data_IF_696602331478
#
_entry.id   IF_696602331478
#
_cell.length_a   1.000
_cell.length_b   1.000
_cell.length_c   1.000
_cell.angle_alpha   90.00
_cell.angle_beta   90.00
_cell.angle_gamma   90.00
#
_symmetry.space_group_name_H-M   'P 1'
#
loop_
_entity.id
_entity.type
_entity.pdbx_description
1 polymer ?
#
# COMPACT_ATOMS: atom_id res chain seq x y z
N UNK A 1 2.65 22.02 8.38
CA UNK A 1 1.95 21.32 7.32
C UNK A 1 2.41 19.85 6.83
N UNK A 2 1.15 19.17 6.65
CA UNK A 2 0.81 18.09 6.71
C UNK A 2 0.93 17.40 5.09
N UNK A 3 2.23 17.63 5.23
CA UNK A 3 2.56 17.02 3.67
C UNK A 3 3.82 15.84 3.57
N UNK A 4 3.52 14.77 2.50
CA UNK A 4 4.89 14.50 2.91
C UNK A 4 6.25 14.87 2.06
N UNK A 5 7.32 14.83 2.71
CA UNK A 5 8.43 14.82 3.00
C UNK A 5 9.57 14.40 1.90
N UNK A 6 9.57 14.41 0.34
CA UNK A 6 9.96 13.92 -0.27
C UNK A 6 11.71 13.20 0.01
N UNK A 7 12.30 12.10 -0.09
CA UNK A 7 13.29 11.77 -0.09
C UNK A 7 14.16 11.32 -0.91
N UNK A 8 15.03 11.60 -1.77
CA UNK A 8 15.77 10.54 -2.69
C UNK A 8 15.62 8.64 -2.49
N UNK A 9 14.96 8.31 -2.89
CA UNK A 9 14.54 7.02 -3.31
C UNK A 9 15.12 5.86 -4.31
N UNK A 10 15.58 4.57 -3.89
CA UNK A 10 16.21 4.32 -5.20
C UNK A 10 14.81 3.76 -5.96
N UNK A 11 13.75 3.55 -5.56
CA UNK A 11 12.47 3.10 -6.06
C UNK A 11 11.47 3.97 -6.11
N UNK A 12 10.40 3.88 -7.42
CA UNK A 12 9.05 4.59 -7.50
C UNK A 12 8.32 4.63 -6.73
N UNK A 13 8.12 3.57 -6.05
CA UNK A 13 7.17 3.24 -4.50
C UNK A 13 7.57 4.23 -3.89
N UNK A 14 8.74 4.49 -3.36
CA UNK A 14 8.63 5.04 -1.69
C UNK A 14 8.60 7.04 -2.07
N UNK A 15 7.51 7.65 -1.58
CA UNK A 15 7.38 8.79 -1.73
C UNK A 15 8.26 9.87 -0.66
N UNK A 16 8.46 8.96 0.83
CA UNK A 16 9.18 9.72 2.02
C UNK A 16 9.12 9.96 2.52
N UNK A 17 8.83 10.75 4.12
CA UNK A 17 8.04 11.19 5.17
C UNK A 17 6.92 11.62 5.28
N UNK A 18 5.96 11.15 6.39
CA UNK A 18 5.01 11.77 7.08
C UNK A 18 4.91 11.83 8.31
N UNK A 19 4.87 13.13 9.26
CA UNK A 19 4.78 12.96 10.66
C UNK A 19 3.27 12.57 10.86
N UNK A 20 2.88 11.76 11.76
CA UNK A 20 2.04 11.17 12.33
C UNK A 20 2.02 11.05 13.88
N UNK A 21 1.09 11.99 14.55
CA UNK A 21 1.32 12.02 15.85
C UNK A 21 2.42 11.91 16.46
N UNK A 22 3.22 12.64 16.15
CA UNK A 22 4.84 13.14 16.63
C UNK A 22 5.83 12.00 16.29
N UNK A 23 5.27 11.13 15.66
CA UNK A 23 6.70 10.28 14.86
C UNK A 23 6.43 10.23 12.87
N UNK A 24 7.36 9.53 12.81
CA UNK A 24 7.96 9.81 11.47
C UNK A 24 7.73 8.65 11.06
N UNK A 25 6.90 8.17 9.57
CA UNK A 25 6.45 7.17 8.89
C UNK A 25 7.12 7.12 7.85
N UNK A 26 7.44 6.52 7.14
CA UNK A 26 7.70 6.37 5.71
C UNK A 26 6.57 5.88 4.88
N UNK A 27 6.26 6.63 3.89
CA UNK A 27 5.31 6.89 3.00
C UNK A 27 5.61 6.01 1.36
N UNK A 28 4.49 5.24 1.35
CA UNK A 28 4.53 3.99 -0.24
C UNK A 28 3.51 4.66 -0.81
N UNK A 29 3.97 4.40 -2.18
CA UNK A 29 2.53 4.42 -3.19
C UNK A 29 2.13 3.15 -3.31
N UNK A 30 0.64 2.63 -2.55
CA UNK A 30 0.42 1.50 -2.55
C UNK A 30 0.10 1.13 -4.20
N UNK A 31 -0.10 2.07 -4.85
CA UNK A 31 -0.79 1.76 -6.85
C UNK A 31 0.55 1.25 -7.48
N UNK A 32 1.66 2.29 -7.00
CA UNK A 32 2.53 2.05 -7.82
C UNK A 32 3.28 0.58 -7.22
N UNK A 33 3.43 -0.01 -5.90
CA UNK A 33 4.02 -0.86 -5.18
C UNK A 33 2.94 -2.03 -5.57
N UNK A 34 2.05 -1.96 -5.76
CA UNK A 34 1.26 -3.00 -6.42
C UNK A 34 0.92 -3.27 -8.00
N UNK A 35 1.01 -2.30 -8.75
CA UNK A 35 1.32 -2.62 -10.36
C UNK A 35 2.65 -2.94 -10.75
N UNK A 36 2.67 -3.75 -11.79
CA UNK A 36 3.78 -3.49 -12.58
C UNK A 36 4.73 -2.15 -12.65
N UNK A 37 6.01 -2.57 -13.18
CA UNK A 37 6.86 -1.09 -13.84
C UNK A 37 6.28 -0.43 -14.75
N UNK A 38 6.21 -1.09 -15.54
CA UNK A 38 5.65 -0.68 -16.75
C UNK A 38 4.63 0.39 -16.24
N UNK A 39 3.86 -0.61 -15.51
CA UNK A 39 2.01 0.87 -15.49
C UNK A 39 2.48 1.18 -14.40
N UNK A 40 3.12 1.00 -13.31
CA UNK A 40 3.67 2.53 -12.37
C UNK A 40 3.99 3.79 -13.11
N UNK A 41 4.84 3.44 -14.09
CA UNK A 41 5.61 4.54 -14.63
C UNK A 41 4.58 5.70 -15.65
N UNK A 42 3.60 4.95 -16.23
CA UNK A 42 2.31 5.22 -16.56
C UNK A 42 1.29 6.05 -15.87
N UNK A 43 1.21 6.15 -14.45
CA UNK A 43 0.60 7.16 -13.24
C UNK A 43 1.44 8.14 -13.22
N UNK A 44 1.08 9.15 -14.36
CA UNK A 44 1.66 10.42 -14.76
C UNK A 44 1.62 11.48 -13.79
N UNK A 45 0.40 11.38 -13.24
CA UNK A 45 -0.35 12.34 -12.18
C UNK A 45 0.02 11.87 -10.71
N UNK A 46 0.77 12.14 -10.31
CA UNK A 46 1.10 11.58 -8.45
C UNK A 46 0.00 13.12 -8.18
N UNK A 47 0.19 14.38 -8.67
CA UNK A 47 -0.56 15.36 -8.15
C UNK A 47 -2.08 14.71 -8.24
N UNK A 48 -2.51 14.98 -7.25
CA UNK A 48 -3.94 14.52 -7.01
C UNK A 48 -4.62 12.79 -6.75
N UNK A 49 -3.79 11.75 -7.88
CA UNK A 49 -3.95 10.58 -7.54
C UNK A 49 -3.82 9.92 -5.82
N UNK A 50 -3.14 11.04 -5.15
CA UNK A 50 -2.44 10.28 -3.90
C UNK A 50 -3.00 11.08 -2.88
N UNK A 51 -4.48 11.23 -2.73
CA UNK A 51 -5.24 12.09 -1.41
C UNK A 51 -5.00 11.57 0.11
N UNK A 52 -4.68 10.07 -0.07
CA UNK A 52 -5.09 9.74 1.63
C UNK A 52 -3.85 9.36 1.64
N UNK A 53 -3.59 8.92 3.19
CA UNK A 53 -2.55 8.19 3.89
C UNK A 53 -3.26 6.92 5.04
N UNK A 54 -2.89 6.05 4.88
CA UNK A 54 -3.48 5.05 5.81
C UNK A 54 -1.97 4.36 6.56
N UNK A 55 -2.22 4.74 7.79
CA UNK A 55 -0.95 4.54 8.54
C UNK A 55 -0.68 2.46 9.29
N UNK A 56 0.13 1.72 8.69
CA UNK A 56 -0.02 0.37 9.25
C UNK A 56 0.27 0.14 10.55
N UNK A 57 -1.01 0.18 11.48
CA UNK A 57 -0.65 -0.13 12.67
C UNK A 57 0.63 -0.66 13.65
N UNK A 58 1.20 -0.62 14.07
CA UNK A 58 2.54 -1.04 14.83
C UNK A 58 3.75 -1.04 13.87
N UNK A 59 3.35 -0.51 13.29
CA UNK A 59 4.81 -0.28 12.06
C UNK A 59 5.03 1.22 11.85
N UNK A 60 6.47 1.58 11.36
CA UNK A 60 6.59 2.94 10.59
C UNK A 60 6.32 2.88 8.95
N UNK A 61 5.25 2.33 8.51
CA UNK A 61 5.25 2.59 7.36
C UNK A 61 3.72 3.29 7.01
N UNK A 62 3.13 3.59 6.32
CA UNK A 62 1.95 3.98 5.75
C UNK A 62 2.04 3.89 4.31
N UNK A 63 0.52 3.66 3.71
CA UNK A 63 0.38 3.87 2.19
C UNK A 63 -0.64 5.06 1.88
N UNK A 64 0.29 5.56 0.72
CA UNK A 64 -0.33 6.61 -0.03
C UNK A 64 -1.70 5.97 -0.82
N UNK A 65 -2.75 6.32 -1.30
CA UNK A 65 -4.01 5.83 -1.54
C UNK A 65 -4.65 7.36 -2.74
N UNK A 66 -5.10 6.62 -3.49
CA UNK A 66 -6.64 8.08 -3.62
C UNK A 66 -7.44 8.41 -2.70
N UNK A 67 -8.45 7.59 -2.61
CA UNK A 67 -9.96 7.27 -1.74
C UNK A 67 -9.42 6.26 -0.90
N UNK A 68 -10.47 6.41 0.48
CA UNK A 68 -11.00 5.62 1.66
C UNK A 68 -12.30 5.81 0.78
N UNK A 69 -13.17 4.55 0.63
CA UNK A 69 -14.30 4.38 0.56
C UNK A 69 -15.21 4.40 1.69
N UNK A 70 -14.54 3.81 2.23
CA UNK A 70 -15.70 3.56 4.38
C UNK A 70 -14.91 2.35 4.70
N UNK A 71 -15.83 1.81 5.31
CA UNK A 71 -15.57 0.24 6.20
C UNK A 71 -16.51 -0.50 5.25
N UNK A 72 -16.34 -2.06 5.46
CA UNK A 72 -17.35 -3.08 4.29
C UNK A 72 -17.12 -4.16 5.63
N UNK A 73 -18.19 -4.86 5.45
CA UNK A 73 -17.92 -6.25 6.57
C UNK A 73 -18.35 -7.11 5.29
N UNK A 74 -17.22 -7.67 5.61
CA UNK A 74 -17.17 -9.32 4.46
C UNK A 74 -17.38 -10.60 5.58
N UNK A 75 -17.89 -11.23 4.56
CA UNK A 75 -18.02 -12.72 5.08
C UNK A 75 -16.73 -13.59 5.04
N UNK A 76 -16.06 -14.16 5.88
CA UNK A 76 -14.94 -15.49 5.47
C UNK A 76 -15.68 -16.23 4.00
N UNK A 77 -16.58 -16.49 4.03
CA UNK A 77 -17.25 -17.30 2.39
C UNK A 77 -17.18 -16.54 1.43
N UNK A 78 -17.50 -15.71 1.92
CA UNK A 78 -17.22 -14.63 0.19
C UNK A 78 -15.69 -13.91 0.07
N UNK A 79 -14.35 -14.95 0.54
CA UNK A 79 -13.28 -14.65 0.25
C UNK A 79 -12.93 -16.15 0.19
N UNK A 80 -11.68 -15.40 -1.20
CA UNK A 80 -10.72 -16.90 -1.35
C UNK A 80 -9.66 -16.45 -0.94
N UNK A 81 -9.60 -17.26 0.45
CA UNK A 81 -8.20 -16.99 1.18
C UNK A 81 -6.80 -17.35 0.11
N UNK A 82 -5.62 -16.78 0.27
CA UNK A 82 -4.75 -17.36 -0.94
C UNK A 82 -3.98 -18.45 0.48
N UNK A 83 -3.81 -19.78 -0.37
CA UNK A 83 -3.27 -20.91 0.55
C UNK A 83 -1.41 -20.83 0.40
N UNK A 84 -0.98 -20.55 -0.60
CA UNK A 84 0.47 -20.70 -0.94
C UNK A 84 1.02 -19.15 -1.25
N UNK A 85 1.96 -19.24 -0.21
CA UNK A 85 2.68 -17.45 -0.68
C UNK A 85 3.22 -17.64 -2.32
N UNK A 86 3.12 -16.91 -3.60
CA UNK A 86 3.48 -17.03 -4.83
C UNK A 86 4.17 -15.50 -4.55
N UNK A 87 3.93 -14.68 -6.27
CA UNK A 87 4.63 -13.58 -6.35
C UNK A 87 4.12 -12.63 -5.42
N UNK A 88 3.27 -12.44 -4.82
CA UNK A 88 2.30 -11.32 -4.23
C UNK A 88 1.62 -12.05 -2.69
N UNK A 89 2.98 -12.03 -1.86
CA UNK A 89 2.90 -12.18 -0.51
C UNK A 89 1.95 -11.15 0.23
N UNK A 90 2.13 -9.90 -0.53
CA UNK A 90 0.92 -8.81 0.62
C UNK A 90 -0.14 -8.97 0.03
N UNK A 91 -0.70 -10.20 -0.77
CA UNK A 91 -2.32 -10.39 -1.19
C UNK A 91 -2.92 -11.24 -0.29
N UNK A 92 -3.39 -10.73 0.62
CA UNK A 92 -4.06 -12.13 1.49
C UNK A 92 -5.21 -13.08 1.15
N UNK A 93 -6.28 -12.78 -0.16
CA UNK A 93 -7.03 -13.11 -0.49
C UNK A 93 -7.68 -11.93 -1.53
N UNK A 94 -9.20 -12.93 -2.15
CA UNK A 94 -9.57 -11.98 -3.55
C UNK A 94 -11.51 -11.98 -2.67
N UNK A 95 -11.93 -11.42 -3.05
CA UNK A 95 -13.75 -11.13 -2.57
C UNK A 95 -14.07 -11.69 -3.91
N UNK A 96 -14.86 -13.08 -3.66
CA UNK A 96 -15.83 -13.60 -4.67
C UNK A 96 -16.69 -12.97 -5.32
N UNK A 97 -17.44 -11.96 -4.40
CA UNK A 97 -18.46 -11.05 -4.71
C UNK A 97 -18.52 -9.54 -4.90
N UNK A 98 -17.24 -9.20 -4.48
CA UNK A 98 -16.95 -7.83 -4.79
C UNK A 98 -15.54 -7.69 -5.24
N UNK A 99 -15.46 -6.53 -6.39
CA UNK A 99 -14.12 -6.23 -7.09
C UNK A 99 -13.08 -5.74 -5.84
N UNK A 100 -12.72 -6.45 -5.56
CA UNK A 100 -11.30 -6.11 -4.14
C UNK A 100 -10.43 -7.36 -3.75
N UNK A 101 -9.06 -6.92 -3.68
CA UNK A 101 -8.07 -7.67 -3.12
C UNK A 101 -8.37 -7.60 -1.40
N UNK A 102 -7.46 -8.54 -0.53
CA UNK A 102 -7.56 -8.13 0.95
C UNK A 102 -6.27 -7.77 0.68
N UNK A 103 -5.58 -7.01 1.59
CA UNK A 103 -4.14 -7.03 2.11
C UNK A 103 -3.66 -7.50 3.18
N UNK A 104 -2.72 -7.87 3.23
CA UNK A 104 -1.90 -9.01 4.10
C UNK A 104 -1.00 -7.46 4.83
N UNK A 105 -0.91 -6.44 5.57
CA UNK A 105 -0.37 -5.28 6.44
C UNK A 105 1.26 -5.87 6.35
N UNK A 106 1.14 -6.57 7.14
CA UNK A 106 2.48 -7.68 8.00
C UNK A 106 3.05 -7.74 7.01
N UNK A 107 2.58 -8.82 6.12
CA UNK A 107 3.68 -9.20 4.73
C UNK A 107 4.15 -8.05 4.04
N UNK A 108 3.40 -6.56 3.92
CA UNK A 108 3.71 -5.72 3.23
C UNK A 108 4.46 -4.80 4.10
N UNK A 109 4.73 -4.57 5.14
CA UNK A 109 5.47 -4.29 6.02
C UNK A 109 6.76 -5.12 5.81
N UNK A 110 7.12 -6.09 5.83
CA UNK A 110 8.25 -7.00 6.14
C UNK A 110 8.49 -6.78 4.54
N UNK A 111 7.97 -6.92 3.26
CA UNK A 111 8.68 -6.67 2.13
C UNK A 111 9.14 -5.15 1.74
N UNK A 112 8.70 -3.93 2.55
CA UNK A 112 8.97 -2.84 2.77
C UNK A 112 10.40 -2.57 3.69
N UNK A 113 10.38 -2.93 4.49
CA UNK A 113 11.74 -3.21 5.51
C UNK A 113 13.14 -3.89 4.76
N UNK A 114 12.23 -4.53 3.73
CA UNK A 114 13.37 -5.72 3.08
C UNK A 114 14.00 -4.67 1.31
N UNK A 115 13.62 -3.72 1.50
CA UNK A 115 13.66 -3.01 -0.04
C UNK A 115 13.11 -3.52 -1.27
N UNK A 116 12.72 -5.06 -1.28
CA UNK A 116 11.76 -5.80 -2.42
C UNK A 116 10.21 -5.23 -2.59
N UNK A 117 10.53 -5.57 -4.06
CA UNK A 117 9.11 -5.46 -4.87
C UNK A 117 8.82 -6.77 -4.92
N UNK A 118 7.52 -7.27 -5.07
CA UNK A 118 7.01 -8.48 -5.14
C UNK A 118 7.40 -9.14 -6.67
#
# INVERSE_FOLDING_TARGET
SDSIRPIAAPHPWYLGVFSYQGNDVKVIDLGCFILPDTQCSQLQDVNGRLAKIAVLKGSQWALACGKVLGVITVSGDDLLWRTRHGKRPWLAGTSTKHKFGLLDSAAMVTLFASGRRQ
#
